data_IF_235736167040
#
_entry.id   IF_235736167040
#
_cell.length_a   1.000
_cell.length_b   1.000
_cell.length_c   1.000
_cell.angle_alpha   90.00
_cell.angle_beta   90.00
_cell.angle_gamma   90.00
#
_symmetry.space_group_name_H-M   'P 1'
#
loop_
_entity.id
_entity.type
_entity.pdbx_description
1 polymer ?
#
# COMPACT_ATOMS: atom_id res chain seq x y z
N UNK A 1 -3.22 8.17 14.31
CA UNK A 1 -3.70 6.42 13.62
C UNK A 1 -3.26 5.60 15.06
N UNK A 2 -2.03 5.39 14.96
CA UNK A 2 -1.29 4.82 16.64
C UNK A 2 -1.85 5.54 17.68
N UNK A 3 -2.42 6.48 18.30
CA UNK A 3 -2.29 7.33 19.25
C UNK A 3 -3.71 7.09 19.69
N UNK A 4 -4.72 7.09 18.67
CA UNK A 4 -6.07 6.68 18.88
C UNK A 4 -6.28 5.28 19.06
N UNK A 5 -5.39 4.26 18.82
CA UNK A 5 -5.74 2.80 19.30
C UNK A 5 -5.31 2.81 20.15
N UNK A 6 -3.80 3.30 21.09
CA UNK A 6 -3.52 2.86 22.26
C UNK A 6 -4.69 3.73 23.14
N UNK A 7 -5.29 4.50 22.90
CA UNK A 7 -6.66 5.37 23.61
C UNK A 7 -7.35 3.99 24.00
N UNK A 8 -7.85 3.64 23.03
CA UNK A 8 -8.87 2.79 22.80
C UNK A 8 -8.78 1.16 23.15
N UNK A 9 -7.33 1.47 23.41
CA UNK A 9 -7.39 -0.01 24.00
C UNK A 9 -6.61 0.41 25.50
N UNK A 10 -6.33 1.40 25.92
CA UNK A 10 -5.89 1.67 27.25
C UNK A 10 -4.28 1.23 27.34
N UNK A 11 -3.84 1.41 26.17
CA UNK A 11 -2.13 1.01 25.99
C UNK A 11 -1.56 2.25 26.59
N UNK A 12 -0.69 1.88 27.42
CA UNK A 12 0.40 3.03 28.10
C UNK A 12 1.32 3.28 26.92
N UNK A 13 1.30 3.81 25.75
CA UNK A 13 2.37 4.19 24.82
C UNK A 13 2.57 4.90 23.90
N UNK A 14 3.52 5.53 23.35
CA UNK A 14 3.93 6.76 22.34
C UNK A 14 3.84 6.34 21.08
N UNK A 15 3.55 7.40 20.11
CA UNK A 15 4.03 6.91 18.92
C UNK A 15 4.38 8.40 18.46
N UNK A 16 5.34 8.70 18.00
CA UNK A 16 6.30 10.12 17.56
C UNK A 16 6.54 10.01 15.99
N UNK A 17 6.36 11.08 15.56
CA UNK A 17 7.19 11.34 14.16
C UNK A 17 8.54 12.03 14.24
N UNK A 18 9.60 11.49 13.72
CA UNK A 18 10.89 11.76 13.51
C UNK A 18 11.40 12.09 12.46
N UNK A 19 11.87 13.00 12.16
CA UNK A 19 12.42 13.61 10.56
C UNK A 19 13.78 13.29 11.02
N UNK A 20 13.69 12.08 9.86
CA UNK A 20 15.79 11.78 9.51
C UNK A 20 16.38 12.43 7.99
N UNK A 21 17.18 13.00 8.13
CA UNK A 21 18.10 13.07 6.86
C UNK A 21 18.65 11.91 6.27
N UNK A 22 18.98 11.38 4.78
CA UNK A 22 19.72 10.60 3.76
C UNK A 22 20.98 9.80 4.93
N UNK A 23 21.78 11.12 5.31
CA UNK A 23 22.89 11.07 5.64
C UNK A 23 22.96 10.67 7.34
N UNK A 24 21.89 10.68 7.84
CA UNK A 24 21.65 10.61 9.39
C UNK A 24 20.95 9.04 9.44
N UNK A 25 20.77 7.98 8.83
CA UNK A 25 19.47 7.09 9.35
C UNK A 25 20.44 6.28 9.92
N UNK A 26 21.74 5.98 9.88
CA UNK A 26 22.74 4.71 10.59
C UNK A 26 22.71 5.41 12.18
N UNK A 27 23.00 7.03 12.33
CA UNK A 27 22.51 7.29 13.49
C UNK A 27 21.22 7.24 14.80
N UNK A 28 20.33 7.67 13.61
CA UNK A 28 19.11 7.50 13.82
C UNK A 28 18.67 6.32 14.55
N UNK A 29 19.15 4.68 13.33
CA UNK A 29 18.55 3.69 14.19
C UNK A 29 19.49 3.33 15.49
N UNK A 30 21.04 3.27 15.53
CA UNK A 30 21.66 3.43 16.83
C UNK A 30 20.94 4.05 18.07
N UNK A 31 20.69 4.96 17.65
CA UNK A 31 19.90 6.35 19.01
C UNK A 31 19.17 5.74 19.10
N UNK A 32 17.71 4.75 17.94
CA UNK A 32 17.19 4.22 18.55
C UNK A 32 17.01 2.83 19.11
N UNK A 33 17.79 1.94 19.24
CA UNK A 33 17.63 0.95 19.50
C UNK A 33 18.74 1.45 21.13
N UNK A 34 19.07 2.26 21.59
CA UNK A 34 19.86 2.82 22.53
C UNK A 34 18.61 3.39 23.45
N UNK A 35 17.47 4.08 22.92
CA UNK A 35 16.19 4.13 23.88
C UNK A 35 15.45 3.37 24.13
N UNK A 36 15.70 2.38 23.89
CA UNK A 36 14.89 0.63 23.92
C UNK A 36 13.53 1.17 22.92
N UNK A 37 13.52 1.43 21.96
CA UNK A 37 12.08 1.23 21.52
C UNK A 37 11.62 0.20 21.41
N UNK A 38 10.05 -0.15 20.71
CA UNK A 38 9.71 -1.87 20.89
C UNK A 38 9.37 -1.43 19.40
N UNK A 39 9.58 -0.81 18.43
CA UNK A 39 9.52 -0.20 16.89
C UNK A 39 8.78 0.80 16.38
N UNK A 40 9.52 0.98 15.05
CA UNK A 40 8.91 2.20 14.33
C UNK A 40 8.85 1.85 12.69
N UNK A 41 7.76 3.03 12.35
CA UNK A 41 7.41 2.56 10.54
C UNK A 41 8.76 3.84 9.86
N UNK A 42 9.25 2.99 8.50
CA UNK A 42 9.49 3.49 8.00
C UNK A 42 9.25 4.00 6.47
N UNK A 43 9.28 5.80 6.24
CA UNK A 43 8.60 5.72 5.09
C UNK A 43 9.94 6.32 4.01
N UNK A 44 9.72 6.81 3.25
CA UNK A 44 10.31 7.62 1.90
C UNK A 44 11.35 8.74 2.71
N UNK A 45 12.60 9.08 2.40
CA UNK A 45 13.10 8.26 1.48
C UNK A 45 13.83 6.64 1.85
N UNK A 46 13.77 6.54 3.00
CA UNK A 46 14.46 5.40 3.68
C UNK A 46 13.95 3.84 3.94
N UNK A 47 12.79 3.50 2.87
CA UNK A 47 12.30 1.99 3.19
C UNK A 47 13.60 1.04 2.36
N UNK A 48 14.19 1.48 1.31
CA UNK A 48 15.32 0.49 0.92
C UNK A 48 16.55 0.42 1.90
N UNK A 49 16.80 1.95 2.02
CA UNK A 49 18.14 2.09 2.23
C UNK A 49 18.54 1.64 4.14
N UNK A 50 17.49 1.39 4.80
CA UNK A 50 17.37 0.74 6.18
C UNK A 50 17.93 -0.34 6.12
N UNK A 51 17.86 -1.22 5.05
CA UNK A 51 17.61 -2.80 5.04
C UNK A 51 19.33 -3.03 5.57
N UNK A 52 20.71 -2.92 5.44
CA UNK A 52 21.61 -2.99 5.39
C UNK A 52 21.95 -2.66 7.09
N UNK A 53 20.85 -2.36 7.40
CA UNK A 53 20.68 -2.20 9.53
C UNK A 53 20.23 -2.79 10.05
N UNK A 54 19.67 -3.27 9.48
CA UNK A 54 18.76 -4.59 10.03
C UNK A 54 19.51 -5.95 10.19
N UNK A 55 19.16 -6.64 11.33
CA UNK A 55 19.75 -7.92 12.01
C UNK A 55 18.95 -8.98 11.14
N UNK A 56 17.05 -9.08 10.60
CA UNK A 56 16.88 -10.06 9.95
C UNK A 56 15.88 -9.17 8.96
N UNK A 57 15.72 -10.10 7.80
CA UNK A 57 14.21 -9.68 7.33
C UNK A 57 13.03 -10.70 7.14
N UNK A 58 12.20 -10.16 7.13
CA UNK A 58 10.58 -10.66 6.81
C UNK A 58 10.93 -11.35 4.87
N UNK A 59 10.32 -12.49 4.90
CA UNK A 59 10.64 -12.87 3.55
C UNK A 59 9.86 -12.08 2.73
N UNK A 60 9.03 -11.67 2.84
CA UNK A 60 8.04 -10.55 2.10
C UNK A 60 8.73 -9.28 1.83
N UNK A 61 9.43 -8.94 3.05
CA UNK A 61 10.10 -7.89 3.23
C UNK A 61 11.97 -8.19 2.08
N UNK A 62 12.03 -8.81 2.42
CA UNK A 62 13.15 -9.25 1.84
C UNK A 62 12.95 -9.77 -0.08
N UNK A 63 11.90 -10.45 -0.52
CA UNK A 63 11.43 -10.03 -1.88
C UNK A 63 11.28 -8.65 -2.53
N UNK A 64 10.35 -7.89 -1.55
CA UNK A 64 10.04 -6.42 -2.04
C UNK A 64 10.95 -5.81 -2.45
N UNK A 65 12.59 -5.82 -1.35
CA UNK A 65 13.71 -5.12 -1.42
C UNK A 65 13.18 -3.77 -0.62
N UNK A 66 12.48 -3.91 0.41
CA UNK A 66 11.83 -2.38 1.11
C UNK A 66 10.73 -2.60 2.62
N UNK A 67 11.70 -2.29 3.37
CA UNK A 67 11.13 -2.40 4.38
C UNK A 67 10.21 -0.78 4.94
N UNK A 68 9.12 -1.22 5.15
CA UNK A 68 8.17 0.10 6.38
C UNK A 68 7.60 -0.42 7.58
N UNK A 69 8.06 -1.34 8.33
CA UNK A 69 7.57 -1.72 9.47
C UNK A 69 8.93 -2.19 9.90
N UNK A 70 9.57 -2.34 11.27
CA UNK A 70 10.75 -2.89 12.33
C UNK A 70 10.59 -2.96 13.54
N UNK A 71 10.16 -4.21 13.57
CA UNK A 71 10.08 -4.69 15.59
C UNK A 71 11.22 -5.34 16.07
N UNK A 72 11.86 -4.78 17.10
CA UNK A 72 12.60 -5.35 17.82
C UNK A 72 12.18 -6.43 18.92
N UNK A 73 13.14 -7.15 18.58
CA UNK A 73 12.55 -8.85 18.83
C UNK A 73 13.24 -8.70 20.46
N UNK A 74 12.48 -10.06 21.00
CA UNK A 74 12.91 -10.19 22.62
C UNK A 74 14.69 -9.76 23.12
N UNK A 75 15.27 -10.56 21.51
CA UNK A 75 16.51 -11.07 22.02
C UNK A 75 17.62 -9.17 21.82
N UNK A 76 16.88 -8.39 21.66
CA UNK A 76 17.26 -6.70 21.09
C UNK A 76 17.76 -6.30 19.16
N UNK A 77 17.25 -7.35 19.29
CA UNK A 77 17.60 -7.63 17.53
C UNK A 77 15.97 -6.70 16.73
N UNK A 78 16.93 -6.51 15.37
CA UNK A 78 15.72 -5.28 14.55
C UNK A 78 15.27 -6.05 13.19
N UNK A 79 14.24 -6.54 13.17
CA UNK A 79 13.39 -7.41 12.09
C UNK A 79 12.65 -6.26 11.22
N UNK A 80 12.75 -6.67 9.93
CA UNK A 80 11.99 -5.65 8.93
C UNK A 80 11.27 -6.14 8.32
N UNK A 81 10.08 -5.34 8.38
CA UNK A 81 8.97 -6.02 7.82
C UNK A 81 8.19 -4.97 6.47
N UNK A 82 7.12 -5.53 5.54
CA UNK A 82 6.93 -4.47 5.09
C UNK A 82 5.13 -5.03 4.70
N UNK A 83 4.29 -4.04 5.47
CA UNK A 83 2.81 -4.04 5.87
C UNK A 83 2.31 -3.43 4.28
N UNK A 84 2.79 -2.74 3.60
CA UNK A 84 1.67 -1.79 2.64
C UNK A 84 1.14 -3.39 1.55
N UNK A 85 1.77 -3.81 1.10
CA UNK A 85 0.59 -4.99 0.23
C UNK A 85 -0.27 -5.91 1.30
N UNK A 86 0.40 -6.53 1.92
CA UNK A 86 -0.66 -6.77 3.24
C UNK A 86 -1.87 -5.90 3.27
N UNK A 87 -1.91 -4.59 4.01
CA UNK A 87 -2.70 -3.69 4.08
C UNK A 87 -3.72 -3.23 3.08
N UNK A 88 -2.87 -3.80 1.76
CA UNK A 88 -3.85 -3.16 0.68
C UNK A 88 -4.77 -4.71 0.14
N UNK A 89 -4.41 -5.35 0.49
CA UNK A 89 -5.40 -6.70 0.08
C UNK A 89 -6.57 -6.98 1.07
N UNK A 90 -5.86 -6.58 2.88
CA UNK A 90 -6.70 -6.20 3.52
C UNK A 90 -8.10 -5.53 3.57
N UNK A 91 -7.43 -4.75 2.58
CA UNK A 91 -8.30 -3.42 2.35
C UNK A 91 -9.63 -3.80 1.25
N UNK A 92 -8.86 -4.27 0.39
CA UNK A 92 -9.76 -4.75 -1.03
C UNK A 92 -10.67 -5.71 -0.29
N UNK A 93 -10.39 -7.10 0.39
CA UNK A 93 -10.84 -7.97 0.77
C UNK A 93 -12.50 -7.82 1.94
N UNK A 94 -11.96 -6.43 2.56
CA UNK A 94 -12.87 -6.11 3.21
C UNK A 94 -14.07 -5.11 2.41
N UNK A 95 -13.50 -4.68 1.14
CA UNK A 95 -14.38 -3.51 0.13
C UNK A 95 -15.26 -4.66 -0.91
N UNK A 96 -14.54 -5.87 -0.93
CA UNK A 96 -15.14 -6.86 -1.99
C UNK A 96 -15.87 -8.09 -1.68
N UNK A 97 -14.80 -9.12 -0.95
CA UNK A 97 -15.02 -9.85 -0.16
C UNK A 97 -13.74 -10.52 -0.78
N UNK A 98 -13.39 -11.56 -0.34
CA UNK A 98 -11.88 -12.80 -0.88
C UNK A 98 -13.04 -13.94 -2.21
N UNK A 99 -13.88 -13.62 -2.66
CA UNK A 99 -14.77 -14.59 -3.59
C UNK A 99 -14.29 -13.88 -5.44
N UNK A 100 -13.12 -12.55 -5.27
CA UNK A 100 -12.69 -12.25 -5.90
C UNK A 100 -11.01 -13.02 -6.69
N UNK A 101 -10.91 -13.21 -5.75
CA UNK A 101 -9.44 -14.00 -6.21
C UNK A 101 -9.21 -14.71 -7.54
N UNK A 102 -10.13 -15.05 -8.02
CA UNK A 102 -10.05 -15.88 -9.62
C UNK A 102 -10.95 -14.47 -10.37
N UNK A 103 -10.43 -13.02 -10.41
CA UNK A 103 -10.72 -12.58 -11.23
C UNK A 103 -9.91 -11.74 -12.00
N UNK A 104 -9.72 -11.52 -13.30
CA UNK A 104 -8.93 -10.99 -13.59
C UNK A 104 -8.41 -9.19 -13.07
N UNK A 105 -7.48 -9.25 -12.39
CA UNK A 105 -6.53 -7.72 -11.89
C UNK A 105 -5.42 -7.09 -13.08
N UNK A 106 -5.90 -6.18 -13.45
CA UNK A 106 -4.72 -4.70 -13.89
C UNK A 106 -4.29 -4.26 -12.93
N UNK A 107 -3.12 -4.09 -12.58
CA UNK A 107 -2.50 -2.98 -11.83
C UNK A 107 -1.67 -2.20 -12.85
N UNK A 108 -1.94 -0.94 -12.83
CA UNK A 108 -1.51 0.37 -13.32
C UNK A 108 0.03 0.79 -12.34
N UNK A 109 1.24 0.83 -13.17
CA UNK A 109 2.42 1.40 -13.03
C UNK A 109 3.18 -0.10 -12.35
N UNK A 110 4.65 0.12 -12.64
CA UNK A 110 5.47 -0.86 -11.87
C UNK A 110 6.78 -0.15 -11.08
N UNK A 111 6.13 0.61 -10.17
CA UNK A 111 7.28 1.02 -8.99
C UNK A 111 7.18 0.10 -7.24
N UNK A 112 7.83 0.68 -6.74
CA UNK A 112 7.76 -0.23 -5.62
C UNK A 112 6.62 -0.78 -4.66
N UNK A 113 5.33 0.24 -5.25
CA UNK A 113 3.95 0.45 -4.36
C UNK A 113 3.79 -0.82 -5.31
N UNK A 114 3.29 -1.43 -6.61
CA UNK A 114 2.86 -2.02 -7.85
C UNK A 114 3.68 -3.21 -7.37
N UNK A 115 4.76 -3.39 -7.10
CA UNK A 115 5.64 -4.32 -6.60
C UNK A 115 5.15 -5.11 -5.31
N UNK A 116 5.47 -4.59 -3.85
CA UNK A 116 4.47 -4.96 -3.29
C UNK A 116 3.03 -5.41 -3.48
N UNK A 117 2.27 -4.41 -3.81
CA UNK A 117 0.71 -5.11 -3.84
C UNK A 117 0.66 -6.31 -4.76
N UNK A 118 1.24 -6.34 -6.16
CA UNK A 118 1.39 -7.37 -6.92
C UNK A 118 2.08 -9.07 -5.92
N UNK A 119 2.70 -8.65 -5.08
CA UNK A 119 3.62 -9.94 -4.58
C UNK A 119 2.50 -10.46 -3.43
N UNK A 120 1.68 -9.46 -2.43
CA UNK A 120 0.51 -9.58 -1.62
C UNK A 120 -0.58 -10.26 -2.54
N UNK A 121 -1.03 -9.33 -3.17
CA UNK A 121 -2.37 -10.69 -4.45
C UNK A 121 -2.03 -11.84 -4.24
N UNK A 122 -0.53 -12.18 -4.74
CA UNK A 122 -0.10 -13.47 -5.55
C UNK A 122 -0.51 -14.32 -4.25
N UNK A 123 0.56 -13.50 -3.09
CA UNK A 123 0.46 -14.58 -2.02
C UNK A 123 -1.14 -14.99 -1.17
N UNK A 124 -2.09 -13.83 -1.20
CA UNK A 124 -3.19 -14.14 -0.79
C UNK A 124 -4.47 -14.94 -1.98
N UNK A 125 -3.28 -15.41 -2.85
CA UNK A 125 -4.07 -16.68 -4.37
C UNK A 125 -4.44 -15.93 -5.22
N UNK A 126 -4.28 -14.59 -5.17
CA UNK A 126 -5.04 -13.88 -7.22
C UNK A 126 -4.49 -14.71 -8.03
N UNK A 127 -4.73 -15.01 -8.99
CA UNK A 127 -4.00 -15.99 -10.07
C UNK A 127 -4.27 -15.28 -11.48
N UNK A 128 -4.94 -14.51 -11.62
CA UNK A 128 -4.76 -13.53 -13.22
C UNK A 128 -4.40 -12.13 -12.65
N UNK A 129 -2.83 -11.64 -12.82
CA UNK A 129 -2.74 -10.53 -12.37
C UNK A 129 -2.02 -9.99 -13.83
N UNK A 130 -2.66 -9.02 -14.16
CA UNK A 130 -1.79 -8.33 -15.71
C UNK A 130 -0.91 -7.15 -14.80
N UNK A 131 -0.11 -6.43 -15.25
CA UNK A 131 0.73 -5.26 -14.51
C UNK A 131 0.83 -4.43 -16.16
N UNK A 132 0.21 -3.92 -16.27
CA UNK A 132 0.56 -2.55 -17.42
C UNK A 132 1.49 -0.87 -16.86
N UNK A 133 2.57 -0.78 -17.29
CA UNK A 133 3.53 0.27 -17.41
C UNK A 133 4.07 0.76 -18.70
N UNK A 134 4.59 1.92 -18.45
CA UNK A 134 4.80 2.53 -19.62
C UNK A 134 6.02 2.16 -19.96
N UNK A 135 7.12 1.24 -18.94
CA UNK A 135 8.15 0.97 -19.48
C UNK A 135 8.04 -0.37 -18.82
N UNK A 136 7.71 -1.75 -19.90
CA UNK A 136 6.98 -2.58 -20.32
C UNK A 136 8.08 -3.67 -19.07
N UNK A 137 8.81 -3.64 -19.55
CA UNK A 137 10.18 -4.21 -18.92
C UNK A 137 10.35 -4.05 -17.40
N UNK A 138 9.73 -2.49 -16.57
CA UNK A 138 9.76 -2.87 -15.36
C UNK A 138 8.67 -3.66 -14.75
N UNK A 139 7.25 -3.60 -15.76
CA UNK A 139 6.36 -5.12 -15.65
C UNK A 139 7.07 -6.21 -15.44
N UNK A 140 7.96 -6.56 -16.56
CA UNK A 140 8.20 -7.85 -16.85
C UNK A 140 9.16 -8.64 -15.84
N UNK A 141 9.86 -7.83 -15.10
CA UNK A 141 11.11 -7.60 -13.80
C UNK A 141 10.06 -8.27 -12.63
N UNK A 142 9.06 -7.56 -12.60
CA UNK A 142 8.17 -8.19 -11.48
C UNK A 142 7.25 -9.24 -11.95
N UNK A 143 6.81 -9.70 -12.99
CA UNK A 143 5.89 -11.01 -13.39
C UNK A 143 7.20 -11.97 -12.94
N UNK A 144 8.41 -11.82 -13.49
CA UNK A 144 9.51 -12.68 -13.48
C UNK A 144 9.70 -12.95 -11.75
N UNK A 145 9.91 -12.39 -11.23
CA UNK A 145 10.14 -12.58 -9.87
C UNK A 145 9.43 -13.21 -9.19
N UNK A 146 7.86 -12.56 -9.26
CA UNK A 146 6.82 -13.72 -8.48
C UNK A 146 6.28 -15.04 -9.28
N UNK A 147 6.71 -14.79 -10.80
CA UNK A 147 6.48 -16.15 -11.06
C UNK A 147 5.00 -16.30 -12.08
N UNK A 148 4.31 -15.66 -11.36
CA UNK A 148 2.49 -15.39 -12.00
C UNK A 148 2.52 -13.97 -12.51
N UNK A 149 1.53 -14.13 -13.73
CA UNK A 149 0.80 -12.75 -14.49
C UNK A 149 1.29 -12.57 -15.87
N UNK A 150 1.44 -11.26 -16.45
CA UNK A 150 1.51 -10.77 -17.64
C UNK A 150 2.10 -9.45 -17.53
N UNK A 151 2.98 -9.08 -18.37
CA UNK A 151 2.83 -7.92 -18.19
C UNK A 151 2.89 -7.14 -19.52
N UNK A 152 2.26 -5.55 -19.82
CA UNK A 152 2.19 -5.16 -21.07
C UNK A 152 2.36 -3.76 -21.16
N UNK A 153 2.26 -3.48 -22.27
CA UNK A 153 2.00 -1.77 -22.24
C UNK A 153 0.59 -1.08 -21.91
N UNK A 154 0.79 0.25 -21.63
CA UNK A 154 -0.55 0.87 -21.72
C UNK A 154 -1.52 0.79 -22.41
N UNK A 155 -0.47 1.03 -23.67
CA UNK A 155 -1.48 0.97 -24.61
C UNK A 155 -2.43 -0.56 -25.11
N UNK A 156 -1.56 -1.57 -24.93
CA UNK A 156 -2.27 -3.10 -24.80
C UNK A 156 -3.04 -3.07 -23.77
N UNK A 157 -2.71 -2.47 -22.49
CA UNK A 157 -3.90 -2.56 -21.24
C UNK A 157 -5.40 -2.07 -21.82
N UNK A 158 -5.41 -0.68 -22.42
CA UNK A 158 -6.47 0.17 -23.47
C UNK A 158 -7.48 -0.38 -24.44
N UNK A 159 -6.62 -1.40 -24.73
CA UNK A 159 -7.29 -2.83 -25.74
C UNK A 159 -8.11 -3.71 -25.09
N UNK A 160 -7.67 -4.02 -23.90
CA UNK A 160 -8.17 -4.87 -23.07
C UNK A 160 -9.22 -4.72 -22.06
N UNK A 161 -9.33 -3.20 -21.70
CA UNK A 161 -9.85 -2.76 -20.11
C UNK A 161 -11.28 -3.59 -19.53
N UNK A 162 -12.11 -3.92 -20.70
CA UNK A 162 -13.16 -5.30 -20.89
C UNK A 162 -12.79 -6.80 -20.52
N UNK A 163 -12.03 -6.98 -20.48
CA UNK A 163 -11.32 -8.09 -20.01
C UNK A 163 -10.82 -8.35 -18.27
N UNK A 164 -10.77 -7.24 -18.02
CA UNK A 164 -10.66 -7.07 -15.99
C UNK A 164 -11.65 -6.62 -15.48
N UNK A 165 -11.48 -7.33 -14.15
CA UNK A 165 -12.59 -7.28 -13.09
C UNK A 165 -12.14 -6.03 -11.85
N UNK A 166 -10.87 -6.18 -11.75
CA UNK A 166 -10.44 -5.34 -10.82
C UNK A 166 -9.16 -4.59 -11.33
N UNK A 167 -9.15 -3.33 -10.54
CA UNK A 167 -7.98 -2.24 -11.86
C UNK A 167 -7.40 -1.55 -10.65
N UNK A 168 -6.11 -1.50 -10.10
CA UNK A 168 -5.54 -1.04 -8.95
C UNK A 168 -4.28 0.10 -10.03
N UNK A 169 -4.56 1.23 -9.02
CA UNK A 169 -3.98 2.23 -9.42
C UNK A 169 -2.80 2.44 -8.69
N UNK A 170 -1.63 2.51 -9.07
CA UNK A 170 -0.48 2.12 -7.84
C UNK A 170 0.64 3.73 -8.78
N UNK A 171 0.21 4.43 -9.57
CA UNK A 171 1.33 5.55 -9.92
C UNK A 171 1.12 6.78 -8.94
N UNK A 172 2.31 7.97 -8.85
CA UNK A 172 1.74 8.82 -7.66
C UNK A 172 1.30 9.72 -8.55
N UNK A 173 0.28 9.68 -9.74
CA UNK A 173 -0.91 10.50 -10.34
C UNK A 173 -1.82 10.44 -9.36
N UNK A 174 -2.55 11.82 -9.19
CA UNK A 174 -3.22 12.03 -8.79
C UNK A 174 -3.17 12.36 -6.89
N UNK A 175 -1.25 12.53 -6.86
CA UNK A 175 -0.98 12.79 -5.30
C UNK A 175 -0.99 14.50 -5.43
N UNK A 176 -0.63 15.14 -6.46
CA UNK A 176 -0.94 16.63 -6.43
C UNK A 176 -2.08 17.19 -7.02
N UNK A 177 -2.58 18.69 -6.50
CA UNK A 177 -3.48 19.07 -7.73
C UNK A 177 -2.96 19.55 -8.68
N UNK A 178 -2.86 18.69 -9.95
CA UNK A 178 -2.22 19.34 -11.25
C UNK A 178 -3.21 18.18 -12.61
N UNK A 179 -2.49 18.70 -13.51
CA UNK A 179 -3.60 18.31 -14.69
C UNK A 179 -3.02 16.62 -14.87
N UNK A 180 -3.85 15.38 -14.39
CA UNK A 180 -3.96 14.21 -14.15
C UNK A 180 -4.17 14.05 -15.88
N UNK A 181 -3.22 12.96 -16.58
CA UNK A 181 -3.40 12.19 -17.51
C UNK A 181 -3.54 11.21 -17.51
N UNK A 182 -5.35 10.31 -17.36
CA UNK A 182 -5.63 9.07 -17.06
C UNK A 182 -4.66 7.87 -17.79
N UNK A 183 -4.17 7.04 -16.87
CA UNK A 183 -3.29 5.94 -17.81
C UNK A 183 -3.71 5.82 -19.21
N UNK A 184 -5.23 5.60 -19.28
CA UNK A 184 -5.41 5.25 -20.81
C UNK A 184 -7.01 5.97 -20.51
N UNK A 185 -7.80 6.04 -21.88
CA UNK A 185 -8.97 6.39 -21.97
C UNK A 185 -9.91 5.73 -21.03
N UNK A 186 -11.05 6.03 -20.51
CA UNK A 186 -12.08 5.20 -19.98
C UNK A 186 -13.12 5.47 -20.63
N UNK A 187 -13.73 5.32 -21.99
CA UNK A 187 -14.44 5.54 -22.86
C UNK A 187 -14.85 3.44 -22.43
N UNK A 188 -14.05 2.93 -23.02
CA UNK A 188 -14.36 1.19 -22.30
C UNK A 188 -14.19 0.75 -21.12
N UNK A 189 -14.28 1.51 -20.42
CA UNK A 189 -13.99 1.05 -18.95
C UNK A 189 -15.31 0.48 -18.34
N UNK A 190 -15.16 -0.86 -17.99
CA UNK A 190 -15.91 -1.90 -18.00
C UNK A 190 -17.24 -1.48 -16.48
N UNK A 191 -18.54 -1.83 -16.68
CA UNK A 191 -19.35 -1.27 -15.82
C UNK A 191 -19.20 -2.48 -14.71
N UNK A 192 -19.23 -1.90 -13.22
CA UNK A 192 -19.33 -2.62 -12.23
C UNK A 192 -18.25 -3.45 -11.98
N UNK A 193 -16.81 -2.66 -12.51
CA UNK A 193 -15.97 -2.88 -12.24
C UNK A 193 -15.43 -2.96 -10.66
N UNK A 194 -14.35 -2.49 -10.45
CA UNK A 194 -13.62 -2.83 -9.11
C UNK A 194 -12.41 -1.79 -9.40
N UNK A 195 -12.60 -0.21 -8.81
CA UNK A 195 -11.63 0.33 -9.24
C UNK A 195 -10.81 0.83 -7.91
N UNK A 196 -9.52 0.57 -7.56
CA UNK A 196 -8.82 1.26 -6.37
C UNK A 196 -7.29 2.00 -6.88
N UNK A 197 -7.76 2.83 -6.53
CA UNK A 197 -6.21 3.58 -6.46
C UNK A 197 -5.84 3.69 -4.23
N UNK A 198 -3.89 3.42 -4.56
CA UNK A 198 -3.57 3.17 -3.58
C UNK A 198 -2.96 4.85 -3.01
N UNK A 199 -3.81 5.96 -3.65
CA UNK A 199 -3.63 7.43 -3.27
C UNK A 199 -5.12 7.88 -2.15
N UNK A 200 -4.65 8.00 -1.37
CA UNK A 200 -5.80 8.63 0.20
C UNK A 200 -5.72 10.08 0.61
N UNK A 201 -5.19 10.84 -0.60
CA UNK A 201 -5.65 12.56 -0.65
C UNK A 201 -4.74 12.91 -1.89
N UNK A 202 -5.84 13.51 -2.66
CA UNK A 202 -7.04 13.35 -2.54
C UNK A 202 -7.74 11.70 -1.80
N UNK A 203 -9.05 12.04 -1.31
CA UNK A 203 -10.24 10.30 -1.15
C UNK A 203 -10.41 9.94 -2.59
N UNK A 204 -10.93 10.90 -3.35
CA UNK A 204 -11.45 10.71 -5.06
C UNK A 204 -10.43 11.09 -5.98
N UNK A 205 -9.64 10.42 -6.55
CA UNK A 205 -8.31 10.98 -7.21
C UNK A 205 -9.08 10.77 -8.92
N UNK A 206 -8.75 11.39 -10.21
CA UNK A 206 -9.23 11.67 -11.12
C UNK A 206 -9.40 10.40 -11.60
N UNK A 207 -8.72 9.55 -11.26
CA UNK A 207 -9.14 7.70 -11.86
C UNK A 207 -10.39 7.56 -11.13
N UNK A 208 -10.55 7.54 -9.63
CA UNK A 208 -11.53 7.03 -8.79
C UNK A 208 -12.88 7.65 -9.25
N UNK A 209 -12.65 9.56 -9.65
CA UNK A 209 -13.71 9.70 -10.12
C UNK A 209 -14.52 9.61 -11.62
N UNK A 210 -13.10 8.97 -12.56
CA UNK A 210 -13.66 9.17 -13.92
C UNK A 210 -14.24 6.96 -13.56
N UNK A 211 -14.05 6.39 -12.87
CA UNK A 211 -14.60 5.18 -12.72
C UNK A 211 -15.84 4.81 -12.13
N UNK A 212 -16.24 6.01 -11.56
CA UNK A 212 -17.31 6.28 -10.59
C UNK A 212 -18.53 6.45 -11.78
N UNK A 213 -17.86 7.21 -12.20
CA UNK A 213 -19.06 7.89 -13.47
C UNK A 213 -19.47 6.55 -14.74
N UNK A 214 -18.75 5.79 -14.59
CA UNK A 214 -18.75 4.20 -15.49
C UNK A 214 -19.47 2.90 -14.43
N UNK A 215 -20.19 3.04 -13.64
CA UNK A 215 -20.89 2.59 -12.32
C UNK A 215 -19.66 1.34 -11.92
N UNK A 216 -18.57 1.97 -11.29
CA UNK A 216 -17.60 0.81 -10.79
C UNK A 216 -17.25 1.14 -9.53
N UNK A 217 -17.47 -0.34 -8.34
CA UNK A 217 -17.34 0.31 -6.93
C UNK A 217 -15.80 0.72 -6.71
N UNK A 218 -15.57 1.69 -6.25
CA UNK A 218 -14.26 2.20 -5.30
C UNK A 218 -13.91 1.78 -4.31
N UNK A 219 -12.57 2.13 -4.54
CA UNK A 219 -11.74 1.55 -2.99
C UNK A 219 -10.42 2.62 -3.09
N UNK A 220 -10.63 3.36 -2.39
CA UNK A 220 -9.91 4.25 -1.89
C UNK A 220 -8.06 3.72 -1.40
N UNK A 221 -7.62 4.35 -1.31
CA UNK A 221 -6.07 4.28 -0.85
C UNK A 221 -6.70 4.36 0.98
N UNK A 222 -7.18 5.15 1.39
CA UNK A 222 -7.28 5.64 3.14
C UNK A 222 -7.29 3.52 4.06
N UNK A 223 -8.43 2.49 2.85
CA UNK A 223 -7.98 1.45 3.41
C UNK A 223 -6.34 0.66 3.46
N UNK A 224 -5.93 0.89 2.53
CA UNK A 224 -4.60 0.46 2.34
C UNK A 224 -3.78 1.33 3.59
N UNK A 225 -3.62 2.37 4.21
CA UNK A 225 -3.40 3.62 5.14
C UNK A 225 -3.76 3.02 6.50
N UNK A 226 -4.65 2.76 6.81
CA UNK A 226 -5.22 1.92 7.75
C UNK A 226 -4.77 0.95 8.34
N UNK A 227 -4.46 -0.33 7.04
CA UNK A 227 -4.46 -1.66 7.63
C UNK A 227 -2.70 -1.75 7.44
N UNK A 228 -2.18 -1.12 6.86
CA UNK A 228 -0.62 -1.40 6.74
C UNK A 228 -0.18 -1.01 7.88
N UNK A 229 -0.85 0.15 8.91
CA UNK A 229 -0.41 0.33 9.79
C UNK A 229 -0.83 -0.08 11.21
N UNK A 230 -1.85 -0.83 10.90
CA UNK A 230 -2.80 -2.15 11.76
C UNK A 230 -1.96 -3.15 11.88
N UNK A 231 -1.59 -3.84 10.95
CA UNK A 231 -0.94 -4.82 10.79
C UNK A 231 0.72 -4.41 11.51
N UNK A 232 1.12 -3.20 11.40
CA UNK A 232 2.70 -2.53 11.95
C UNK A 232 2.04 -2.82 13.32
N UNK A 233 1.52 -2.44 14.18
CA UNK A 233 0.47 -1.95 15.63
C UNK A 233 0.36 -3.59 16.16
N UNK A 234 -0.14 -4.76 15.13
CA UNK A 234 -0.36 -6.04 15.55
C UNK A 234 1.51 -7.08 16.18
N UNK A 235 2.22 -6.27 15.18
CA UNK A 235 3.77 -7.05 14.67
C UNK A 235 4.10 -6.48 16.56
N UNK A 236 4.39 -5.09 16.63
CA UNK A 236 4.78 -4.80 17.84
C UNK A 236 4.29 -5.03 19.14
N UNK A 237 2.63 -5.46 19.19
CA UNK A 237 1.96 -5.37 20.47
C UNK A 237 1.40 -6.51 20.51
N UNK A 238 1.23 -7.63 19.24
CA UNK A 238 0.34 -8.86 19.40
C UNK A 238 -1.54 -8.64 19.40
N UNK A 239 -1.47 -7.46 19.14
CA UNK A 239 -2.73 -7.14 19.10
C UNK A 239 -3.78 -6.27 17.67
N UNK A 240 -4.02 -6.81 16.91
CA UNK A 240 -5.10 -6.34 15.79
C UNK A 240 -5.87 -5.46 16.39
N UNK A 241 -5.72 -4.30 16.15
CA UNK A 241 -6.37 -2.70 16.50
C UNK A 241 -7.57 -2.75 15.81
N UNK A 242 -8.73 -1.86 16.70
CA UNK A 242 -9.80 -1.78 15.67
C UNK A 242 -9.75 -0.52 14.64
N UNK A 243 -9.66 -0.91 13.61
CA UNK A 243 -9.22 -0.30 12.22
C UNK A 243 -10.89 0.92 12.06
N UNK A 244 -11.84 0.77 12.34
CA UNK A 244 -12.83 1.29 12.03
C UNK A 244 -13.40 2.27 12.89
N UNK A 245 -12.73 2.67 14.26
CA UNK A 245 -12.63 3.80 14.60
C UNK A 245 -11.26 5.04 14.20
N UNK A 246 -10.19 4.59 13.69
CA UNK A 246 -9.52 5.60 12.36
C UNK A 246 -9.93 5.76 11.77
N UNK A 247 -10.73 4.79 10.64
CA UNK A 247 -11.43 5.35 9.51
C UNK A 247 -12.19 6.16 9.82
N UNK A 248 -13.22 6.44 10.96
CA UNK A 248 -14.27 7.26 11.01
C UNK A 248 -13.84 8.63 11.30
N UNK A 249 -12.24 8.76 11.93
CA UNK A 249 -11.52 9.90 12.53
C UNK A 249 -11.01 10.11 11.19
N UNK A 250 -10.24 9.68 10.29
CA UNK A 250 -10.03 10.42 9.19
C UNK A 250 -10.65 11.10 8.05
N UNK A 251 -11.97 9.95 7.69
CA UNK A 251 -12.68 10.68 7.04
C UNK A 251 -13.06 12.22 7.83
N UNK A 252 -13.87 11.99 8.71
CA UNK A 252 -14.02 13.16 9.26
C UNK A 252 -13.32 14.68 9.12
N UNK A 253 -11.56 14.12 9.37
CA UNK A 253 -10.61 15.09 9.64
C UNK A 253 -10.45 15.93 7.69
N UNK A 254 -10.90 15.09 6.79
CA UNK A 254 -10.52 15.00 5.34
C UNK A 254 -11.71 16.13 4.92
N UNK A 255 -13.04 15.78 5.20
CA UNK A 255 -14.08 16.62 4.93
C UNK A 255 -13.72 17.57 5.35
N UNK A 256 -13.25 17.78 6.82
CA UNK A 256 -12.79 19.47 7.28
C UNK A 256 -11.97 20.19 7.00
N UNK A 257 -11.13 19.35 6.00
CA UNK A 257 -10.04 19.90 5.40
C UNK A 257 -10.63 20.46 3.55
N UNK A 258 -11.50 19.48 3.08
CA UNK A 258 -12.21 20.00 1.73
C UNK A 258 -12.98 20.94 1.79
N UNK A 259 -13.59 21.54 3.23
CA UNK A 259 -14.56 22.70 3.06
C UNK A 259 -13.35 23.98 3.75
N UNK A 260 -12.07 24.22 4.24
CA UNK A 260 -11.58 24.97 4.41
C UNK A 260 -10.88 25.48 2.70
#
# INVERSE_FOLDING_TARGET
MHSLWYEKLSIDATYIPIRVEREHLEQAITSLKLLGESGFNVTIPHKESIIPFLDELDPMAQKMGAVNTVVRTEDGRLKGYNTDGAGFVKALELAIGDSHRNEPVLIIGAGGAARGITFALASAGYKHITIANRTVEKAEAIVREIGIGEAISLADAESRLTQYKIFIQTTPAGLHHGEFDLPFSMNEFPKQAIACDIVYNPIMTPFLQAAEKKDAQIVNGLGMFIHQGAIAFEHWLGVYPPSEVVLQYLLKQLEERENQ
#
